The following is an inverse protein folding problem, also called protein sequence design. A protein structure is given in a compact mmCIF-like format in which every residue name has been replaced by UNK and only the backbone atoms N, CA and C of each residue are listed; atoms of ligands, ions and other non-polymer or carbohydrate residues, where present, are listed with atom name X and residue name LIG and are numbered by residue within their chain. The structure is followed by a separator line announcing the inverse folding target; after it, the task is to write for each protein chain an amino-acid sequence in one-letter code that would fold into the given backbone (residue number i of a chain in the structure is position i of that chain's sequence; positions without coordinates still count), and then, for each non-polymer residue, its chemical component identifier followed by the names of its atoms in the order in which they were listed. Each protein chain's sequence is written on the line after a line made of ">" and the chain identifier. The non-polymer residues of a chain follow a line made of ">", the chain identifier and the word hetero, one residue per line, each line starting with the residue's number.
data_IF_961386301380
#
_entry.id   IF_961386301380
#
_cell.length_a   1.000
_cell.length_b   1.000
_cell.length_c   1.000
_cell.angle_alpha   90.00
_cell.angle_beta   90.00
_cell.angle_gamma   90.00
#
_symmetry.space_group_name_H-M   'P 1'
#
loop_
_entity.id
_entity.type
_entity.pdbx_description
1 polymer ?
#
# COMPACT_ATOMS: atom_id res chain seq x y z
N UNK A 1 3.48 5.68 8.92
CA UNK A 1 5.06 6.15 8.70
C UNK A 1 5.10 6.86 7.82
N UNK A 2 4.70 6.74 6.02
CA UNK A 2 4.61 7.54 5.00
C UNK A 2 3.96 9.06 5.63
N UNK A 3 3.09 9.20 6.47
CA UNK A 3 2.23 10.62 6.55
C UNK A 3 3.43 11.66 7.64
N UNK A 4 3.80 11.01 7.99
CA UNK A 4 5.08 11.99 9.22
C UNK A 4 6.33 12.39 7.76
N UNK A 5 6.54 11.25 7.16
CA UNK A 5 7.76 12.18 6.21
C UNK A 5 7.21 12.75 5.23
N UNK A 6 6.35 12.53 4.89
CA UNK A 6 5.76 13.80 3.76
C UNK A 6 5.29 14.69 4.54
N UNK A 7 4.67 14.56 6.06
CA UNK A 7 4.31 16.00 6.50
C UNK A 7 5.75 16.73 6.55
N UNK A 8 7.11 16.19 7.07
CA UNK A 8 8.22 17.17 7.23
C UNK A 8 8.69 17.28 5.38
N UNK A 9 8.77 16.70 4.61
CA UNK A 9 9.60 16.88 3.21
C UNK A 9 9.08 18.06 2.71
N UNK A 10 7.21 17.39 2.36
CA UNK A 10 6.86 18.20 1.69
C UNK A 10 5.82 19.93 2.13
N UNK A 11 6.44 20.95 2.00
CA UNK A 11 6.03 22.29 2.69
C UNK A 11 4.43 22.70 1.91
N UNK A 12 3.61 23.78 2.81
CA UNK A 12 2.30 23.86 2.54
C UNK A 12 1.63 22.99 2.53
N UNK A 13 1.26 21.32 2.96
CA UNK A 13 0.42 20.27 3.14
C UNK A 13 -0.18 21.24 4.06
N UNK A 14 -1.25 21.25 4.34
CA UNK A 14 -2.44 21.60 5.19
C UNK A 14 -3.13 20.15 5.76
N UNK A 15 -3.14 19.18 5.21
CA UNK A 15 -3.92 17.95 5.67
C UNK A 15 -3.26 16.79 4.52
N UNK A 16 -3.09 15.51 5.71
CA UNK A 16 -2.53 14.59 5.07
C UNK A 16 -3.80 13.41 5.80
N UNK A 17 -3.86 12.55 4.59
CA UNK A 17 -4.97 11.20 5.36
C UNK A 17 -4.34 10.15 4.80
N UNK A 18 -4.94 9.05 5.37
CA UNK A 18 -4.49 7.57 4.91
C UNK A 18 -5.75 6.29 4.67
N UNK A 19 -5.84 5.80 3.97
CA UNK A 19 -6.99 5.16 3.80
C UNK A 19 -6.48 4.02 3.76
N UNK A 20 -7.22 2.72 4.11
CA UNK A 20 -7.15 1.21 3.24
C UNK A 20 -8.73 0.58 3.57
N UNK A 21 -9.05 0.44 2.09
CA UNK A 21 -10.14 -0.31 1.79
C UNK A 21 -9.96 -2.04 2.22
N UNK A 22 -11.20 -2.76 2.75
CA UNK A 22 -11.61 -3.67 2.96
C UNK A 22 -12.78 -4.02 2.04
N UNK A 23 -12.71 -5.50 1.96
CA UNK A 23 -14.47 -5.70 1.47
C UNK A 23 -14.97 -5.86 2.88
N UNK A 24 -16.24 -6.08 2.47
CA UNK A 24 -17.78 -5.87 3.77
C UNK A 24 -17.26 -7.50 4.38
N UNK A 25 -17.20 -9.01 3.92
CA UNK A 25 -16.45 -9.91 3.94
C UNK A 25 -15.37 -9.93 5.30
N UNK A 26 -14.21 -9.24 4.30
CA UNK A 26 -13.06 -9.59 5.59
C UNK A 26 -13.79 -9.06 6.51
N UNK A 27 -14.18 -7.26 6.64
CA UNK A 27 -14.56 -6.50 7.81
C UNK A 27 -15.45 -7.46 8.89
N UNK A 28 -16.06 -8.50 8.28
CA UNK A 28 -17.18 -8.97 9.10
C UNK A 28 -16.54 -10.07 9.98
N UNK A 29 -15.38 -10.62 9.04
CA UNK A 29 -14.70 -11.95 9.80
C UNK A 29 -13.74 -11.50 10.48
N UNK A 30 -13.14 -9.91 10.60
CA UNK A 30 -12.50 -9.57 11.44
C UNK A 30 -13.17 -9.44 12.72
N UNK A 31 -14.51 -8.52 12.38
CA UNK A 31 -14.78 -7.99 13.83
C UNK A 31 -15.35 -9.50 14.64
N UNK A 32 -15.91 -10.33 14.17
CA UNK A 32 -16.25 -11.51 14.55
C UNK A 32 -15.09 -11.95 15.57
N UNK A 33 -13.55 -12.13 14.91
CA UNK A 33 -12.59 -12.81 15.48
C UNK A 33 -12.58 -11.63 16.74
N UNK A 34 -12.67 -10.51 16.41
CA UNK A 34 -12.22 -9.51 17.48
C UNK A 34 -13.37 -9.33 18.50
N UNK A 35 -14.44 -9.74 18.47
CA UNK A 35 -15.56 -9.65 19.75
C UNK A 35 -15.13 -10.69 20.29
N UNK A 36 -14.72 -12.06 19.84
CA UNK A 36 -14.19 -13.02 20.52
C UNK A 36 -12.92 -12.74 21.37
N UNK A 37 -12.69 -11.89 21.19
CA UNK A 37 -11.26 -11.41 21.56
C UNK A 37 -9.84 -12.50 20.77
N UNK A 38 -9.75 -12.96 19.75
CA UNK A 38 -8.81 -14.15 19.33
C UNK A 38 -7.85 -12.55 18.50
N UNK A 39 -8.43 -11.60 18.78
CA UNK A 39 -6.77 -10.68 17.94
C UNK A 39 -6.07 -10.03 19.21
N UNK A 40 -6.81 -10.41 20.40
CA UNK A 40 -6.23 -9.79 21.65
C UNK A 40 -4.25 -10.14 21.75
N UNK A 41 -3.72 -9.77 22.18
CA UNK A 41 -1.97 -9.39 22.36
C UNK A 41 -1.99 -9.98 23.95
N UNK A 42 -3.17 -10.00 24.89
CA UNK A 42 -2.80 -9.79 26.34
C UNK A 42 -3.14 -11.77 26.20
N UNK A 43 -2.16 -12.09 27.10
CA UNK A 43 -2.27 -13.68 27.52
C UNK A 43 -3.34 -14.21 27.51
N UNK A 44 -3.84 -15.69 27.86
CA UNK A 44 -4.56 -16.14 28.90
C UNK A 44 -4.56 -16.95 29.15
N UNK A 45 -4.91 -17.92 30.47
CA UNK A 45 -4.35 -19.25 30.81
C UNK A 45 -5.15 -20.20 29.92
N UNK A 46 -4.74 -20.89 29.58
CA UNK A 46 -5.49 -22.60 29.17
C UNK A 46 -4.55 -23.77 29.35
N UNK A 47 -5.34 -24.40 30.37
CA UNK A 47 -5.18 -25.93 30.11
C UNK A 47 -3.48 -26.19 31.46
N UNK A 48 -3.48 -24.86 31.88
CA UNK A 48 -2.20 -24.55 32.83
C UNK A 48 -1.17 -23.95 32.19
N UNK A 49 -1.36 -23.19 31.08
CA UNK A 49 -0.39 -22.65 29.81
C UNK A 49 -1.01 -21.28 29.69
N UNK A 50 0.39 -20.69 29.43
CA UNK A 50 -0.29 -18.99 28.77
C UNK A 50 -0.19 -18.97 27.40
N UNK A 51 -1.32 -18.80 26.56
CA UNK A 51 -1.33 -18.56 25.07
C UNK A 51 -2.02 -17.04 25.42
N UNK A 52 -1.11 -16.45 24.12
CA UNK A 52 -1.72 -15.31 23.40
C UNK A 52 -2.68 -15.32 21.90
N UNK A 53 -3.95 -15.05 22.48
CA UNK A 53 -4.71 -15.53 20.93
C UNK A 53 -4.60 -14.83 19.70
N UNK A 54 -4.38 -13.72 19.47
CA UNK A 54 -3.30 -13.57 18.46
C UNK A 54 -2.16 -14.33 17.84
N UNK A 55 -1.37 -15.00 18.53
CA UNK A 55 -0.45 -16.13 17.82
C UNK A 55 -0.79 -17.06 17.85
N UNK A 56 -1.70 -17.23 18.69
CA UNK A 56 -2.52 -18.86 18.45
C UNK A 56 -3.53 -18.71 17.04
N UNK A 57 -4.18 -17.40 16.54
CA UNK A 57 -5.26 -17.66 15.31
C UNK A 57 -4.01 -17.16 14.41
N UNK A 58 -2.79 -16.60 14.24
CA UNK A 58 -2.34 -16.33 13.13
C UNK A 58 -1.59 -18.20 13.21
N UNK A 59 -1.18 -19.39 13.68
CA UNK A 59 -0.77 -20.71 13.20
C UNK A 59 -2.28 -21.52 12.48
N UNK A 60 -3.70 -20.33 12.57
CA UNK A 60 -4.21 -21.23 11.77
C UNK A 60 -4.79 -20.87 10.89
N UNK A 61 -4.29 -19.31 10.59
CA UNK A 61 -4.78 -18.78 9.21
C UNK A 61 -3.53 -19.31 8.31
N UNK A 62 -4.00 -19.83 6.63
CA UNK A 62 -3.06 -20.11 5.55
C UNK A 62 -1.76 -19.14 5.58
N UNK A 63 -1.18 -19.35 5.13
CA UNK A 63 -0.30 -18.23 4.50
C UNK A 63 -0.26 -17.57 3.18
N UNK A 64 -0.28 -16.66 3.68
CA UNK A 64 -0.76 -15.54 2.32
C UNK A 64 0.29 -15.60 0.96
N UNK A 65 1.62 -16.17 0.86
CA UNK A 65 1.50 -16.73 -0.39
C UNK A 65 1.02 -17.67 -0.93
N UNK A 66 0.49 -18.33 0.35
CA UNK A 66 -0.77 -20.25 -0.90
C UNK A 66 -2.05 -19.42 -1.44
N UNK A 67 -2.57 -18.03 -0.89
CA UNK A 67 -3.42 -17.42 -1.20
C UNK A 67 -3.54 -17.13 -3.19
N UNK A 68 -2.26 -16.66 -3.72
CA UNK A 68 -2.24 -16.12 -5.20
C UNK A 68 -2.49 -16.85 -5.65
N UNK A 69 -2.67 -17.89 -6.04
CA UNK A 69 -3.64 -18.99 -7.04
C UNK A 69 -5.04 -18.61 -6.69
N UNK A 70 -5.95 -18.23 -6.05
CA UNK A 70 -7.10 -17.83 -6.01
C UNK A 70 -7.85 -16.98 -5.40
N UNK A 71 -6.84 -15.90 -4.94
CA UNK A 71 -7.35 -14.60 -4.99
C UNK A 71 -7.53 -13.79 -5.97
N UNK A 72 -8.90 -13.36 -6.18
CA UNK A 72 -9.33 -12.58 -7.15
C UNK A 72 -9.47 -10.83 -6.64
N UNK A 73 -9.58 -10.01 -8.14
CA UNK A 73 -10.17 -8.86 -7.97
C UNK A 73 -8.80 -7.90 -8.33
N UNK A 74 -9.18 -6.98 -8.31
CA UNK A 74 -7.79 -5.91 -7.86
C UNK A 74 -7.37 -4.88 -7.21
N UNK A 75 -6.12 -4.67 -7.08
CA UNK A 75 -5.53 -3.53 -6.08
C UNK A 75 -5.45 -2.37 -6.42
N UNK A 76 -5.92 -1.15 -5.45
CA UNK A 76 -6.38 -0.05 -6.49
C UNK A 76 -5.40 0.78 -5.49
N UNK A 77 -4.56 1.66 -6.22
CA UNK A 77 -3.51 2.43 -5.50
C UNK A 77 -2.91 3.82 -6.04
N UNK A 78 -3.20 5.21 -4.91
CA UNK A 78 -3.11 5.98 -5.67
C UNK A 78 -3.36 7.39 -4.71
N UNK A 79 -2.93 8.84 -4.92
CA UNK A 79 -3.08 9.51 -4.01
C UNK A 79 -3.93 10.63 -4.65
N UNK A 80 -5.30 11.04 -3.71
CA UNK A 80 -5.87 12.28 -3.90
C UNK A 80 -5.60 13.96 -3.68
N UNK A 81 -4.88 14.37 -4.95
CA UNK A 81 -4.50 16.10 -4.31
C UNK A 81 -5.64 16.85 -4.31
N UNK A 82 -6.14 17.48 -3.47
CA UNK A 82 -6.40 18.91 -3.42
C UNK A 82 -5.53 20.28 -3.15
N UNK A 83 -5.66 21.29 -4.04
CA UNK A 83 -4.95 22.37 -3.96
C UNK A 83 -5.12 23.41 -5.21
N UNK A 84 -4.44 24.57 -4.89
CA UNK A 84 -4.32 25.93 -5.96
C UNK A 84 -3.11 25.69 -6.35
N UNK A 85 -3.92 25.76 -7.91
CA UNK A 85 -2.55 25.81 -9.22
C UNK A 85 -2.99 27.03 -9.88
N UNK A 86 -2.14 27.96 -10.07
CA UNK A 86 -1.91 29.31 -11.00
C UNK A 86 -3.50 30.31 -10.29
N UNK A 87 -3.60 30.48 -8.76
CA UNK A 87 -4.89 30.61 -7.96
C UNK A 87 -6.42 29.86 -8.18
N UNK A 88 -6.41 28.82 -9.15
CA UNK A 88 -7.45 28.16 -8.88
C UNK A 88 -7.48 26.49 -8.65
N UNK A 89 -8.58 26.46 -8.08
CA UNK A 89 -9.05 25.17 -7.33
C UNK A 89 -8.40 24.01 -8.35
N UNK A 90 -7.63 22.99 -7.90
CA UNK A 90 -7.53 21.60 -8.83
C UNK A 90 -7.57 20.73 -7.81
N UNK A 91 -8.27 19.54 -8.15
CA UNK A 91 -8.00 18.43 -7.65
C UNK A 91 -7.62 17.06 -8.98
N UNK A 92 -6.74 16.06 -8.44
CA UNK A 92 -6.19 15.30 -9.11
C UNK A 92 -6.20 14.51 -8.38
N UNK A 93 -6.67 12.67 -9.49
CA UNK A 93 -6.23 11.53 -8.70
C UNK A 93 -5.29 11.03 -9.48
N UNK A 94 -4.26 10.26 -8.83
CA UNK A 94 -3.09 9.62 -9.38
C UNK A 94 -3.09 8.03 -9.14
N UNK A 95 -3.52 6.97 -9.95
CA UNK A 95 -4.05 5.82 -9.46
C UNK A 95 -3.03 4.79 -10.46
N UNK A 96 -3.14 3.60 -9.93
CA UNK A 96 -2.89 2.76 -10.48
C UNK A 96 -4.15 1.49 -10.30
N UNK A 97 -4.41 0.23 -11.27
CA UNK A 97 -5.00 -0.53 -10.82
C UNK A 97 -4.20 -2.15 -10.94
N UNK A 98 -4.49 -3.38 -10.33
CA UNK A 98 -3.36 -4.22 -10.42
C UNK A 98 -4.61 -5.48 -10.60
N UNK A 99 -4.32 -6.41 -11.30
CA UNK A 99 -5.36 -7.76 -11.08
C UNK A 99 -4.90 -8.84 -10.35
N UNK A 100 -4.82 -9.33 -9.60
CA UNK A 100 -4.62 -10.05 -8.66
C UNK A 100 -3.82 -11.74 -9.86
N UNK A 101 -4.74 -11.82 -10.55
CA UNK A 101 -4.56 -13.37 -11.51
C UNK A 101 -3.90 -12.88 -12.76
N UNK A 102 -3.68 -11.72 -13.45
CA UNK A 102 -2.68 -11.35 -14.07
C UNK A 102 -1.14 -10.93 -13.70
N UNK A 103 -0.96 -10.41 -12.09
CA UNK A 103 0.21 -10.28 -11.17
C UNK A 103 0.54 -12.22 -11.31
N UNK A 104 -0.10 -12.55 -10.80
CA UNK A 104 0.28 -14.48 -10.31
C UNK A 104 0.35 -14.85 -11.96
N UNK A 105 -0.02 -14.68 -12.77
CA UNK A 105 0.34 -15.81 -13.71
C UNK A 105 2.06 -14.83 -14.33
N UNK A 106 2.31 -13.92 -14.16
CA UNK A 106 3.41 -13.25 -14.61
C UNK A 106 4.52 -13.60 -13.66
N UNK A 107 4.18 -13.52 -12.47
CA UNK A 107 5.54 -13.28 -11.32
C UNK A 107 5.48 -14.39 -10.25
N UNK A 108 4.27 -15.55 -10.37
CA UNK A 108 3.73 -16.16 -9.19
C UNK A 108 3.15 -15.74 -7.99
N UNK A 109 3.21 -14.60 -7.81
CA UNK A 109 2.92 -13.53 -6.57
C UNK A 109 1.27 -12.60 -7.28
N UNK A 110 0.39 -12.53 -6.08
CA UNK A 110 -0.58 -12.03 -6.39
C UNK A 110 -0.29 -9.51 -6.26
N UNK A 111 -1.10 -9.21 -6.67
CA UNK A 111 -1.59 -7.81 -6.68
C UNK A 111 -0.85 -7.06 -5.80
N UNK A 112 -0.87 -6.72 -4.48
CA UNK A 112 -0.05 -6.90 -3.18
C UNK A 112 1.49 -6.70 -3.46
N UNK A 113 2.11 -7.93 -3.18
CA UNK A 113 3.59 -8.41 -3.70
C UNK A 113 3.86 -7.82 -5.10
N UNK A 114 3.11 -8.07 -6.19
CA UNK A 114 3.74 -7.13 -7.62
C UNK A 114 3.50 -5.24 -6.95
N UNK A 115 2.56 -5.14 -6.55
CA UNK A 115 2.52 -3.27 -6.12
C UNK A 115 3.64 -2.56 -5.09
N UNK A 116 3.98 -4.01 -4.21
CA UNK A 116 5.35 -3.83 -3.42
C UNK A 116 6.55 -3.73 -3.64
N UNK A 117 6.62 -4.54 -4.95
CA UNK A 117 8.02 -5.48 -5.26
C UNK A 117 8.26 -4.67 -6.13
N UNK A 118 7.26 -4.08 -7.06
CA UNK A 118 8.03 -3.61 -8.65
C UNK A 118 8.53 -1.82 -8.23
N UNK A 119 7.46 -1.25 -7.46
CA UNK A 119 8.33 0.44 -6.84
C UNK A 119 9.71 0.19 -6.24
N UNK A 120 9.66 -0.79 -5.24
CA UNK A 120 11.08 -1.46 -4.59
C UNK A 120 12.45 -1.50 -5.22
N UNK A 121 11.78 -2.18 -6.78
CA UNK A 121 13.16 -2.08 -7.82
C UNK A 121 13.46 -1.26 -8.53
N UNK A 122 12.27 -0.55 -8.55
CA UNK A 122 12.76 0.76 -9.52
C UNK A 122 13.40 1.44 -8.49
N UNK A 123 12.52 1.97 -7.84
CA UNK A 123 13.81 2.76 -6.20
C UNK A 123 15.24 2.45 -6.51
N UNK A 124 15.37 1.21 -6.31
CA UNK A 124 17.02 0.69 -6.56
C UNK A 124 17.92 0.64 -7.28
N UNK A 125 16.87 0.51 -8.66
CA UNK A 125 17.34 0.94 -9.78
C UNK A 125 18.01 2.54 -10.16
N UNK A 126 16.93 3.30 -9.85
CA UNK A 126 17.41 4.75 -9.88
C UNK A 126 18.26 4.69 -9.18
N UNK A 127 18.81 4.19 -8.10
CA UNK A 127 19.86 4.49 -7.12
C UNK A 127 21.34 4.01 -7.62
N UNK A 128 20.92 2.34 -8.40
CA UNK A 128 22.23 1.93 -9.05
C UNK A 128 22.73 2.67 -9.97
N UNK A 129 21.56 2.91 -11.09
CA UNK A 129 21.94 3.62 -12.41
C UNK A 129 22.62 5.20 -11.84
N UNK A 130 22.40 5.69 -10.87
CA UNK A 130 22.84 6.98 -10.52
C UNK A 130 21.87 8.01 -10.98
N UNK A 131 20.72 8.21 -10.92
CA UNK A 131 19.73 8.95 -10.83
C UNK A 131 19.51 9.66 -9.65
N UNK A 132 19.08 8.71 -8.88
CA UNK A 132 18.71 8.64 -7.42
C UNK A 132 19.91 8.93 -6.39
N UNK A 133 21.08 8.60 -6.98
CA UNK A 133 22.59 8.48 -5.96
C UNK A 133 22.75 9.79 -5.24
N UNK A 134 22.86 9.67 -3.88
CA UNK A 134 23.72 10.82 -3.01
C UNK A 134 23.60 10.37 -1.63
N UNK A 135 25.34 10.84 -1.19
CA UNK A 135 25.26 10.23 0.50
C UNK A 135 24.27 10.61 1.17
N UNK A 136 23.92 9.42 2.00
CA UNK A 136 22.80 9.61 2.80
C UNK A 136 21.91 8.74 3.09
N UNK A 137 20.84 9.46 3.92
CA UNK A 137 19.21 8.41 4.11
C UNK A 137 18.23 9.44 3.07
N UNK A 138 17.47 9.29 2.72
CA UNK A 138 16.54 10.11 1.82
C UNK A 138 15.01 9.35 2.20
N UNK A 139 13.88 10.09 2.33
CA UNK A 139 13.06 9.92 1.79
C UNK A 139 12.99 9.71 0.56
N UNK A 140 11.87 9.03 -0.11
CA UNK A 140 11.39 8.63 -2.01
C UNK A 140 10.99 10.09 -2.26
N UNK A 141 10.57 11.54 -1.49
CA UNK A 141 9.99 12.72 -1.76
C UNK A 141 10.94 13.61 -1.74
N UNK A 142 12.04 13.22 -1.24
CA UNK A 142 13.19 14.07 -1.45
C UNK A 142 13.96 13.67 -3.06
N UNK A 143 13.25 13.05 -3.55
CA UNK A 143 13.54 12.73 -5.22
C UNK A 143 13.09 13.08 -5.99
N UNK A 144 13.55 13.46 -7.15
CA UNK A 144 12.86 13.41 -8.78
C UNK A 144 11.88 12.53 -8.78
N UNK A 145 10.62 13.06 -9.19
CA UNK A 145 9.83 11.60 -8.91
C UNK A 145 9.81 11.16 -10.78
N UNK A 146 9.67 12.22 -11.52
CA UNK A 146 9.29 11.75 -12.90
C UNK A 146 10.17 10.67 -12.95
N UNK A 147 11.45 10.27 -13.27
CA UNK A 147 12.34 8.85 -13.72
C UNK A 147 11.54 7.50 -12.82
N UNK A 148 10.84 7.57 -11.88
CA UNK A 148 10.38 6.80 -11.18
C UNK A 148 9.14 6.75 -11.48
N UNK A 149 8.00 7.79 -12.18
CA UNK A 149 7.03 7.81 -12.47
C UNK A 149 6.78 6.99 -14.00
N UNK A 150 7.71 7.80 -14.45
CA UNK A 150 7.93 6.78 -16.22
C UNK A 150 8.07 5.88 -16.05
N UNK A 151 8.76 5.00 -14.72
CA UNK A 151 9.33 3.85 -14.74
C UNK A 151 8.31 2.79 -14.46
N UNK A 152 7.15 3.08 -13.37
CA UNK A 152 6.10 2.53 -12.86
C UNK A 152 5.42 1.83 -14.47
N UNK A 153 5.59 3.13 -15.59
CA UNK A 153 4.65 2.41 -16.85
C UNK A 153 5.37 1.49 -17.71
N UNK A 154 6.67 1.41 -17.54
CA UNK A 154 7.29 0.57 -18.35
C UNK A 154 7.43 -0.92 -17.37
N UNK A 155 7.44 -1.14 -16.70
CA UNK A 155 7.48 -2.18 -15.72
C UNK A 155 6.40 -2.28 -14.72
N UNK A 156 5.13 -2.58 -15.60
CA UNK A 156 3.65 -3.02 -15.38
C UNK A 156 2.59 -2.25 -14.30
N UNK A 157 3.30 -1.33 -14.01
CA UNK A 157 2.38 -0.30 -12.98
C UNK A 157 2.25 0.67 -13.81
N UNK A 158 1.32 0.81 -14.61
CA UNK A 158 0.99 2.19 -15.88
C UNK A 158 0.33 2.63 -14.53
N UNK A 159 -0.26 4.05 -14.73
CA UNK A 159 -0.23 5.19 -13.40
C UNK A 159 -1.75 5.80 -14.83
N UNK A 160 -2.76 6.32 -14.38
CA UNK A 160 -3.50 7.04 -14.39
C UNK A 160 -3.97 8.14 -13.95
N UNK A 161 -4.61 9.31 -14.70
CA UNK A 161 -4.93 10.69 -14.12
C UNK A 161 -6.69 10.64 -13.80
N UNK A 162 -7.45 10.93 -12.75
CA UNK A 162 -8.59 11.96 -13.11
C UNK A 162 -8.87 12.91 -12.82
N UNK A 163 -8.98 13.82 -13.21
CA UNK A 163 -9.15 15.38 -12.38
C UNK A 163 -10.37 15.87 -11.70
N UNK A 164 -11.53 15.20 -11.48
CA UNK A 164 -12.43 15.04 -10.69
C UNK A 164 -13.01 13.79 -10.52
N UNK A 165 -11.76 13.49 -9.08
CA UNK A 165 -12.29 12.64 -8.48
C UNK A 165 -13.23 12.76 -7.38
N UNK A 166 -13.75 11.79 -7.15
CA UNK A 166 -14.45 11.91 -5.42
C UNK A 166 -13.92 11.97 -4.56
N UNK A 167 -14.16 12.83 -3.72
CA UNK A 167 -13.04 12.74 -2.44
C UNK A 167 -13.82 12.09 -1.34
N UNK A 168 -12.61 11.41 -0.60
CA UNK A 168 -13.17 10.42 0.32
C UNK A 168 -13.00 11.29 2.00
N UNK A 169 -14.37 11.17 2.83
CA UNK A 169 -14.25 12.67 3.61
C UNK A 169 -14.04 11.65 4.72
#
# INVERSE_FOLDING_TARGET
>A
EEIESLAVNISGIKRIRFFMTFSESYLTHLKCLEDVGMTSIEPVMYGGQEIIPLQFLKTLLPDPASLGPRTKGKTNIGCIFVGKKNGKEKKLYIYNTCDHQECYKEVGSQAVAYTTGVPAMIGAMLVMNGTWRRPGVFNVEEFDPDPFMDALNRFGLPWKESHDPVLVD
#
